data_IF_837271326561
#
_entry.id   IF_837271326561
#
_cell.length_a   1.000
_cell.length_b   1.000
_cell.length_c   1.000
_cell.angle_alpha   90.00
_cell.angle_beta   90.00
_cell.angle_gamma   90.00
#
_symmetry.space_group_name_H-M   'P 1'
#
loop_
_entity.id
_entity.type
_entity.pdbx_description
1 polymer ?
#
# COMPACT_ATOMS: atom_id res chain seq x y z
N UNK A 1 -2.06 -0.45 13.87
CA UNK A 1 -1.27 -0.86 12.60
C UNK A 1 -1.64 -0.59 11.47
N UNK A 2 -2.48 0.11 10.95
CA UNK A 2 -3.60 0.07 9.54
C UNK A 2 -2.50 0.87 8.54
N UNK A 3 -1.29 1.01 8.67
CA UNK A 3 0.38 1.05 7.64
C UNK A 3 0.11 -0.35 7.03
N UNK A 4 0.08 -0.98 8.35
CA UNK A 4 0.36 -2.37 7.57
C UNK A 4 -0.31 -3.37 7.17
N UNK A 5 -1.58 -3.56 7.11
CA UNK A 5 -2.50 -3.45 6.84
C UNK A 5 -2.60 -3.09 5.50
N UNK A 6 -2.62 -1.74 5.11
CA UNK A 6 -2.42 -1.30 3.47
C UNK A 6 -0.94 -1.73 2.70
N UNK A 7 0.10 -1.76 3.38
CA UNK A 7 0.76 -2.59 2.64
C UNK A 7 0.21 -3.87 2.04
N UNK A 8 0.11 -4.42 3.07
CA UNK A 8 -0.26 -6.08 2.68
C UNK A 8 -1.76 -5.93 1.70
N UNK A 9 -2.44 -5.28 2.02
CA UNK A 9 -3.75 -4.90 0.89
C UNK A 9 -3.02 -4.73 -0.79
N UNK A 10 -2.27 -3.61 -0.28
CA UNK A 10 -0.98 -2.95 -1.69
C UNK A 10 -0.21 -4.22 -2.70
N UNK A 11 0.13 -4.78 -1.68
CA UNK A 11 1.41 -6.37 -1.88
C UNK A 11 0.23 -7.48 -2.86
N UNK A 12 -0.82 -7.83 -2.06
CA UNK A 12 -2.02 -8.46 -2.47
C UNK A 12 -2.94 -8.11 -3.67
N UNK A 13 -3.07 -7.05 -4.56
CA UNK A 13 -3.47 -5.92 -5.55
C UNK A 13 -2.44 -6.38 -6.64
N UNK A 14 -1.00 -5.78 -6.02
CA UNK A 14 -0.10 -6.36 -7.23
C UNK A 14 0.30 -7.59 -7.57
N UNK A 15 0.22 -8.89 -6.47
CA UNK A 15 0.24 -10.18 -6.84
C UNK A 15 -0.82 -10.46 -8.04
N UNK A 16 -2.40 -10.18 -7.55
CA UNK A 16 -3.66 -10.28 -8.17
C UNK A 16 -3.33 -10.05 -9.32
N UNK A 17 -2.86 -8.62 -10.06
CA UNK A 17 -3.42 -7.82 -10.82
C UNK A 17 -2.07 -8.93 -12.02
N UNK A 18 -0.18 -9.13 -11.32
CA UNK A 18 0.52 -9.93 -11.81
C UNK A 18 0.19 -11.41 -12.72
N UNK A 19 -1.14 -12.00 -12.18
CA UNK A 19 -1.17 -13.27 -11.92
C UNK A 19 -1.48 -13.74 -13.78
N UNK A 20 -1.51 -14.25 -14.57
CA UNK A 20 -1.78 -14.80 -15.99
C UNK A 20 -3.23 -14.85 -16.06
N UNK A 21 -3.94 -15.41 -14.87
CA UNK A 21 -5.29 -15.39 -15.11
C UNK A 21 -5.83 -13.93 -15.03
N UNK A 22 -5.08 -12.81 -14.52
CA UNK A 22 -6.08 -11.85 -14.42
C UNK A 22 -6.51 -11.10 -15.43
N UNK A 23 -7.94 -10.77 -15.65
CA UNK A 23 -8.72 -10.47 -17.08
C UNK A 23 -9.42 -9.35 -16.72
N UNK A 24 -10.11 -8.56 -17.58
CA UNK A 24 -10.70 -7.61 -17.75
C UNK A 24 -12.27 -7.77 -16.60
N UNK A 25 -12.47 -9.02 -16.62
CA UNK A 25 -13.56 -9.19 -15.53
C UNK A 25 -13.29 -9.04 -14.15
N UNK A 26 -12.03 -10.01 -14.12
CA UNK A 26 -11.80 -9.12 -12.32
C UNK A 26 -11.42 -7.96 -11.99
N UNK A 27 -10.70 -7.07 -12.96
CA UNK A 27 -10.57 -5.70 -13.06
C UNK A 27 -12.38 -5.12 -12.84
N UNK A 28 -13.36 -5.47 -13.57
CA UNK A 28 -14.73 -5.32 -13.35
C UNK A 28 -15.11 -5.13 -12.16
N UNK A 29 -15.22 -6.83 -11.33
CA UNK A 29 -15.54 -7.49 -10.01
C UNK A 29 -14.63 -6.31 -9.06
N UNK A 30 -13.28 -5.84 -8.86
CA UNK A 30 -12.49 -5.44 -8.21
C UNK A 30 -13.24 -3.90 -8.25
N UNK A 31 -13.25 -3.09 -9.22
CA UNK A 31 -13.73 -1.95 -9.63
C UNK A 31 -15.52 -1.66 -8.61
N UNK A 32 -16.20 -2.43 -8.98
CA UNK A 32 -17.61 -2.86 -8.11
C UNK A 32 -17.41 -3.05 -6.63
N UNK A 33 -16.21 -4.10 -5.93
CA UNK A 33 -15.68 -4.06 -4.59
C UNK A 33 -15.02 -2.70 -4.28
N UNK A 34 -14.37 -2.25 -5.12
CA UNK A 34 -13.87 -0.79 -4.81
C UNK A 34 -15.41 0.33 -4.73
N UNK A 35 -16.04 0.50 -5.07
CA UNK A 35 -17.19 1.49 -5.31
C UNK A 35 -17.81 0.89 -3.70
N UNK A 36 -17.97 -0.07 -3.46
CA UNK A 36 -18.94 -0.68 -2.58
C UNK A 36 -17.81 0.07 -1.01
N UNK A 37 -16.62 -0.66 -0.87
CA UNK A 37 -16.01 -0.18 -0.24
C UNK A 37 -15.59 1.31 0.52
N UNK A 38 -15.42 2.72 -0.75
CA UNK A 38 -16.14 3.68 -0.52
C UNK A 38 -17.35 4.48 -0.35
N UNK A 39 -18.20 3.60 -0.44
CA UNK A 39 -19.29 4.04 -0.30
C UNK A 39 -19.55 3.89 0.92
N UNK A 40 -18.77 2.44 1.80
CA UNK A 40 -19.03 2.22 3.23
C UNK A 40 -18.66 2.83 3.72
N UNK A 41 -17.18 3.45 3.64
CA UNK A 41 -15.94 4.68 4.26
C UNK A 41 -16.56 5.43 4.64
N UNK A 42 -17.61 6.06 3.29
CA UNK A 42 -18.14 7.12 3.79
C UNK A 42 -19.35 7.56 4.51
N UNK A 43 -20.11 6.38 4.43
CA UNK A 43 -21.48 5.82 5.66
C UNK A 43 -20.88 6.06 7.27
N UNK A 44 -19.56 5.56 7.54
CA UNK A 44 -18.73 4.75 8.29
C UNK A 44 -18.54 6.25 8.94
N UNK A 45 -17.52 7.30 8.19
CA UNK A 45 -17.18 8.34 8.52
C UNK A 45 -18.11 9.40 8.98
N UNK A 46 -19.40 9.36 7.93
CA UNK A 46 -20.79 9.91 8.46
C UNK A 46 -21.09 9.43 9.77
N UNK A 47 -21.60 8.08 9.74
CA UNK A 47 -22.09 7.66 10.89
C UNK A 47 -21.08 8.25 12.67
N UNK A 48 -19.70 7.94 12.37
CA UNK A 48 -18.74 8.54 13.06
C UNK A 48 -18.98 9.59 13.83
N UNK A 49 -19.40 11.12 12.77
CA UNK A 49 -19.66 11.93 13.29
C UNK A 49 -20.94 12.09 14.00
N UNK A 50 -22.12 11.43 14.10
CA UNK A 50 -23.08 10.98 14.62
C UNK A 50 -23.53 10.06 16.14
N UNK A 51 -22.38 9.09 16.03
CA UNK A 51 -22.40 8.43 16.89
C UNK A 51 -21.11 8.08 17.63
N UNK A 52 -19.85 8.30 17.26
CA UNK A 52 -18.56 7.73 17.90
C UNK A 52 -17.89 9.38 17.94
N UNK A 53 -17.72 9.57 19.25
CA UNK A 53 -16.67 11.00 19.48
C UNK A 53 -15.08 10.35 19.86
N UNK A 54 -15.15 8.74 19.84
CA UNK A 54 -13.23 8.87 19.62
C UNK A 54 -13.03 7.15 19.15
N UNK A 55 -12.01 7.30 18.95
CA UNK A 55 -11.50 5.62 18.34
C UNK A 55 -11.61 5.49 17.17
N UNK A 56 -11.56 6.08 15.64
CA UNK A 56 -11.25 5.48 14.59
C UNK A 56 -9.47 5.69 14.13
N UNK A 57 -9.21 4.58 13.28
CA UNK A 57 -8.14 5.01 12.93
C UNK A 57 -8.10 5.76 11.85
N UNK A 58 -6.77 7.04 11.71
CA UNK A 58 -6.92 7.82 10.96
C UNK A 58 -6.85 7.56 9.88
N UNK A 59 -6.44 6.43 9.25
CA UNK A 59 -6.57 6.01 7.67
C UNK A 59 -8.13 5.84 7.40
N UNK A 60 -8.85 4.79 7.87
CA UNK A 60 -9.95 4.94 7.84
C UNK A 60 -10.97 6.25 7.59
N UNK A 61 -10.11 7.27 8.30
CA UNK A 61 -10.99 8.80 8.83
C UNK A 61 -10.46 9.22 7.64
N UNK A 62 -9.90 9.18 6.89
CA UNK A 62 -8.83 9.94 5.93
C UNK A 62 -10.14 9.64 4.34
N UNK A 63 -10.03 7.76 4.43
CA UNK A 63 -10.52 7.23 3.30
C UNK A 63 -11.99 7.56 3.43
N UNK A 64 -12.62 7.78 4.14
CA UNK A 64 -13.91 8.19 4.58
C UNK A 64 -14.23 9.34 4.45
N UNK A 65 -13.29 10.19 4.38
CA UNK A 65 -13.59 11.66 4.20
C UNK A 65 -14.21 12.03 2.97
N UNK A 66 -15.33 12.63 2.51
CA UNK A 66 -16.13 12.91 1.23
C UNK A 66 -15.47 13.25 0.19
N UNK A 67 -14.45 14.05 0.66
CA UNK A 67 -13.34 14.80 -0.36
C UNK A 67 -12.76 13.69 -1.19
N UNK A 68 -12.66 12.01 -0.49
CA UNK A 68 -11.56 11.27 -1.35
C UNK A 68 -12.90 10.09 -1.01
N UNK A 69 -13.51 9.81 -0.44
CA UNK A 69 -14.68 8.83 -0.62
C UNK A 69 -15.81 8.83 -2.06
N UNK A 70 -15.78 10.41 -2.55
CA UNK A 70 -17.26 10.24 -3.20
C UNK A 70 -15.88 10.34 -4.77
N UNK A 71 -15.37 11.18 -4.66
CA UNK A 71 -14.56 10.84 -6.61
C UNK A 71 -13.63 9.34 -6.17
N UNK A 72 -13.45 8.64 -5.08
CA UNK A 72 -12.75 7.55 -5.64
C UNK A 72 -14.05 6.24 -5.75
N UNK A 73 -15.09 6.40 -5.21
CA UNK A 73 -16.34 5.92 -5.66
C UNK A 73 -16.52 6.14 -6.82
N UNK A 74 -17.31 7.39 -7.27
CA UNK A 74 -17.77 7.34 -8.71
C UNK A 74 -16.39 7.05 -9.85
N UNK A 75 -15.21 7.07 -9.33
CA UNK A 75 -14.14 6.73 -10.25
C UNK A 75 -14.14 5.36 -10.71
N UNK A 76 -14.54 4.66 -9.50
CA UNK A 76 -14.47 3.12 -9.56
C UNK A 76 -15.86 2.74 -9.89
N UNK A 77 -16.81 3.02 -10.07
CA UNK A 77 -18.69 3.28 -10.51
C UNK A 77 -17.96 3.68 -12.07
N UNK A 78 -17.32 4.67 -12.61
CA UNK A 78 -17.39 4.70 -13.88
C UNK A 78 -16.58 4.01 -14.74
N UNK A 79 -15.52 3.07 -14.25
CA UNK A 79 -14.58 1.98 -14.71
C UNK A 79 -15.46 0.93 -14.54
N UNK A 80 -16.24 -0.18 -13.58
CA UNK A 80 -17.19 -0.23 -14.01
C UNK A 80 -18.23 -0.58 -15.15
N UNK A 81 -18.90 0.87 -15.35
CA UNK A 81 -19.36 0.73 -16.03
C UNK A 81 -19.52 0.90 -17.82
N UNK A 82 -17.65 1.40 -17.83
CA UNK A 82 -17.38 1.74 -19.44
C UNK A 82 -16.57 0.25 -19.19
N UNK A 83 -16.70 -0.85 -18.54
CA UNK A 83 -16.10 -2.11 -18.47
C UNK A 83 -16.94 -3.31 -19.03
N UNK A 84 -18.49 -2.78 -17.94
CA UNK A 84 -19.50 -3.24 -18.60
C UNK A 84 -19.75 -3.06 -20.21
N UNK A 85 -19.85 -1.92 -20.40
CA UNK A 85 -20.50 -1.67 -21.99
C UNK A 85 -19.63 -2.31 -22.83
N UNK A 86 -18.30 -2.68 -22.45
CA UNK A 86 -17.22 -2.77 -23.66
C UNK A 86 -17.25 -4.87 -23.43
N UNK A 87 -17.63 -5.17 -22.17
CA UNK A 87 -18.01 -6.34 -22.28
C UNK A 87 -19.11 -6.78 -22.88
N UNK A 88 -20.20 -5.81 -23.20
CA UNK A 88 -21.42 -6.02 -23.64
C UNK A 88 -21.38 -5.90 -25.19
N UNK A 89 -20.51 -5.38 -25.48
CA UNK A 89 -20.24 -5.15 -26.92
C UNK A 89 -19.07 -6.14 -27.59
N UNK A 90 -19.07 -6.73 -26.48
CA UNK A 90 -17.75 -7.97 -27.07
C UNK A 90 -16.24 -7.17 -27.32
N UNK A 91 -16.14 -6.12 -26.85
CA UNK A 91 -14.62 -5.71 -26.66
C UNK A 91 -14.07 -6.18 -25.54
N UNK A 92 -12.96 -6.84 -25.74
CA UNK A 92 -12.26 -6.98 -24.82
C UNK A 92 -13.33 -7.86 -23.42
N UNK A 93 -14.39 -8.83 -23.96
CA UNK A 93 -14.61 -8.81 -22.19
C UNK A 93 -13.69 -9.85 -21.50
N UNK A 94 -12.87 -10.86 -21.64
CA UNK A 94 -11.72 -11.69 -20.80
C UNK A 94 -10.11 -11.55 -21.53
N UNK A 95 -10.09 -9.93 -22.16
CA UNK A 95 -8.75 -9.67 -22.39
C UNK A 95 -7.70 -9.69 -21.23
N UNK A 96 -6.64 -10.58 -21.20
CA UNK A 96 -5.56 -10.81 -20.30
C UNK A 96 -4.94 -9.50 -19.62
N UNK A 97 -4.92 -9.08 -18.84
CA UNK A 97 -3.99 -7.59 -18.33
C UNK A 97 -2.92 -8.03 -17.36
N UNK A 98 -2.36 -9.31 -17.32
CA UNK A 98 -1.39 -9.81 -16.26
C UNK A 98 0.07 -8.92 -17.27
N UNK A 99 -0.18 -9.23 -18.09
CA UNK A 99 1.18 -8.10 -19.21
C UNK A 99 1.22 -6.67 -18.61
N UNK A 100 0.26 -5.94 -19.09
CA UNK A 100 0.28 -4.17 -18.18
C UNK A 100 0.46 -4.63 -16.91
N UNK A 101 -0.10 -5.20 -16.06
CA UNK A 101 -0.13 -5.43 -14.83
C UNK A 101 1.17 -5.20 -14.21
N UNK A 102 1.96 -6.55 -14.82
CA UNK A 102 2.99 -6.53 -14.33
C UNK A 102 3.74 -5.46 -14.61
N UNK A 103 3.96 -4.74 -16.00
CA UNK A 103 4.77 -3.88 -16.31
C UNK A 103 4.88 -2.27 -15.51
N UNK A 104 3.63 -2.17 -15.19
CA UNK A 104 2.86 -1.11 -13.84
C UNK A 104 3.35 -1.71 -12.99
N UNK A 105 3.45 -2.50 -12.18
CA UNK A 105 3.82 -2.90 -11.30
C UNK A 105 5.54 -2.75 -11.15
N UNK A 106 6.32 -3.35 -12.06
CA UNK A 106 7.61 -2.80 -12.18
C UNK A 106 8.20 -1.97 -11.99
N UNK A 107 7.30 -0.99 -12.59
CA UNK A 107 7.59 0.52 -13.04
C UNK A 107 7.80 1.45 -11.56
N UNK A 108 6.25 0.96 -10.85
CA UNK A 108 6.09 1.51 -9.57
C UNK A 108 6.84 1.08 -9.21
N UNK A 109 7.38 -0.15 -8.79
CA UNK A 109 8.00 -0.79 -7.84
C UNK A 109 9.87 -0.25 -8.02
N UNK A 110 10.00 0.11 -8.86
CA UNK A 110 11.35 0.66 -9.46
C UNK A 110 11.58 2.21 -9.26
N UNK A 111 10.48 2.94 -9.78
CA UNK A 111 10.31 4.50 -9.27
C UNK A 111 10.42 4.56 -7.68
N UNK A 112 9.62 3.53 -7.06
CA UNK A 112 9.97 3.64 -5.24
C UNK A 112 10.97 3.28 -4.90
N UNK A 113 11.33 2.29 -5.50
CA UNK A 113 13.21 1.95 -4.61
C UNK A 113 13.70 3.19 -5.21
N UNK A 114 13.83 3.83 -6.17
CA UNK A 114 14.37 4.75 -7.07
C UNK A 114 14.42 6.03 -5.88
N UNK A 115 13.18 6.73 -5.64
CA UNK A 115 12.57 7.67 -4.76
C UNK A 115 13.40 7.46 -3.22
N UNK A 116 13.28 5.75 -2.92
CA UNK A 116 14.08 5.94 -1.44
C UNK A 116 15.32 5.75 -1.20
N UNK A 117 16.28 5.73 -2.51
CA UNK A 117 17.80 5.43 -2.53
C UNK A 117 18.02 7.26 -2.85
N UNK A 118 17.29 7.94 -3.63
CA UNK A 118 17.33 9.25 -3.98
C UNK A 118 17.49 10.16 -2.45
N UNK A 119 16.07 9.50 -1.59
CA UNK A 119 15.97 10.43 -0.47
C UNK A 119 17.11 10.33 0.53
N UNK A 120 17.36 9.17 0.50
CA UNK A 120 18.60 8.76 1.65
C UNK A 120 19.82 9.46 1.07
N UNK A 121 20.21 9.10 -0.25
CA UNK A 121 21.70 9.83 -0.97
C UNK A 121 21.71 11.18 -0.66
N UNK A 122 20.21 11.76 -0.44
CA UNK A 122 20.65 13.07 -0.82
C UNK A 122 19.60 13.84 1.09
N UNK A 123 19.74 13.73 1.64
CA UNK A 123 19.18 13.93 3.26
C UNK A 123 18.91 15.31 3.51
N UNK A 124 19.51 16.45 2.57
CA UNK A 124 19.42 17.77 2.42
C UNK A 124 18.30 18.48 1.82
N UNK A 125 17.82 17.88 1.12
CA UNK A 125 16.32 18.36 -0.11
C UNK A 125 15.32 18.26 0.70
N UNK A 126 14.59 19.64 0.63
CA UNK A 126 13.50 19.77 0.93
C UNK A 126 12.35 18.91 0.60
N UNK A 127 11.97 18.14 1.07
CA UNK A 127 10.68 16.81 0.74
C UNK A 127 9.98 17.21 1.59
N UNK A 128 8.12 17.26 1.38
CA UNK A 128 7.23 17.52 1.81
C UNK A 128 7.27 16.43 2.84
N UNK A 129 7.31 16.63 4.17
CA UNK A 129 7.12 15.76 5.63
C UNK A 129 6.49 14.82 5.33
N UNK A 130 5.40 14.51 5.01
CA UNK A 130 4.44 13.44 4.38
C UNK A 130 5.34 12.44 3.58
N UNK A 131 6.01 12.96 2.54
CA UNK A 131 7.30 12.19 1.72
C UNK A 131 8.48 11.57 2.57
N UNK A 132 9.17 12.70 3.40
CA UNK A 132 10.60 12.64 4.68
C UNK A 132 10.10 11.43 4.96
N UNK A 133 8.91 11.42 5.91
CA UNK A 133 8.30 10.20 7.19
C UNK A 133 8.69 8.87 5.93
N UNK A 134 8.26 8.93 4.75
CA UNK A 134 7.93 7.44 4.37
C UNK A 134 9.34 7.00 3.81
N UNK A 135 10.04 8.40 3.25
CA UNK A 135 10.88 7.36 1.91
C UNK A 135 12.48 7.86 3.02
N UNK A 136 12.61 8.22 4.22
CA UNK A 136 14.39 9.04 4.60
C UNK A 136 13.81 7.64 6.03
N UNK A 137 15.19 7.32 5.44
CA UNK A 137 15.40 6.26 6.80
C UNK A 137 16.14 6.78 7.89
N UNK A 138 15.20 6.92 9.10
CA UNK A 138 15.74 7.99 9.89
C UNK A 138 15.43 7.57 11.04
N UNK A 139 15.53 7.73 12.61
CA UNK A 139 15.23 6.79 13.56
C UNK A 139 13.78 6.83 14.48
N UNK A 140 12.72 7.87 13.42
CA UNK A 140 11.40 8.68 13.65
C UNK A 140 10.99 6.73 12.14
N UNK A 141 11.60 6.85 11.47
CA UNK A 141 10.88 5.97 10.30
C UNK A 141 9.83 4.69 10.98
N UNK A 142 8.89 4.85 10.13
CA UNK A 142 8.01 3.62 10.09
C UNK A 142 7.67 2.98 12.07
N UNK A 143 7.33 4.94 12.53
CA UNK A 143 6.58 4.85 13.70
C UNK A 143 7.76 4.46 15.11
N UNK A 144 8.63 5.59 14.82
CA UNK A 144 10.32 5.08 16.08
C UNK A 144 10.95 3.67 15.54
N UNK A 145 10.37 2.58 14.61
CA UNK A 145 11.07 1.83 13.93
C UNK A 145 11.97 2.22 14.27
N UNK A 146 12.93 3.17 13.24
CA UNK A 146 14.12 3.14 12.41
C UNK A 146 15.38 2.71 13.51
N UNK A 147 15.32 3.05 14.52
CA UNK A 147 16.32 2.80 15.83
C UNK A 147 16.61 1.06 15.72
N UNK A 148 15.28 0.65 16.22
CA UNK A 148 15.19 -1.30 16.04
C UNK A 148 15.62 -1.73 15.09
N UNK A 149 15.36 -1.29 13.68
CA UNK A 149 15.75 -1.24 12.15
C UNK A 149 17.36 -1.34 11.96
N UNK A 150 18.07 -0.56 12.70
CA UNK A 150 19.47 -0.26 12.73
C UNK A 150 19.96 -0.77 13.68
N UNK A 151 19.79 -0.99 14.51
CA UNK A 151 20.45 -2.36 15.62
C UNK A 151 19.84 -3.39 14.96
N UNK A 152 19.43 -3.79 14.47
CA UNK A 152 18.85 -5.33 13.62
C UNK A 152 19.90 -5.53 12.94
N UNK A 153 20.23 -4.64 11.79
CA UNK A 153 20.55 -4.00 10.86
C UNK A 153 22.46 -4.67 11.45
N UNK A 154 22.63 -3.79 12.13
CA UNK A 154 24.26 -3.92 12.67
C UNK A 154 24.84 -4.85 13.30
N UNK A 155 23.44 -5.47 14.01
CA UNK A 155 24.13 -6.88 14.82
C UNK A 155 23.98 -7.96 13.71
N UNK A 156 23.12 -7.87 12.87
CA UNK A 156 23.19 -9.12 11.42
C UNK A 156 24.55 -9.06 10.80
N UNK A 157 24.91 -7.43 10.41
CA UNK A 157 25.93 -7.35 9.64
C UNK A 157 27.51 -7.50 10.44
N UNK A 158 27.61 -7.17 11.77
CA UNK A 158 28.58 -8.04 12.20
C UNK A 158 28.67 -9.66 12.64
N UNK A 159 27.47 -9.84 12.46
CA UNK A 159 27.08 -11.64 12.70
C UNK A 159 28.29 -12.52 11.69
N UNK A 160 28.67 -14.05 12.04
CA UNK A 160 29.15 -14.63 11.40
C UNK A 160 28.70 -15.13 10.42
N UNK A 161 28.85 -15.61 9.22
CA UNK A 161 28.04 -16.46 8.49
C UNK A 161 26.71 -16.94 8.42
N UNK A 162 27.17 -17.88 9.69
CA UNK A 162 26.06 -18.86 10.06
C UNK A 162 25.08 -17.89 10.81
N UNK A 163 25.08 -17.02 11.70
CA UNK A 163 24.42 -15.86 11.79
C UNK A 163 23.54 -15.37 11.40
N UNK A 164 24.45 -14.54 9.84
CA UNK A 164 23.34 -14.46 8.70
C UNK A 164 22.47 -15.06 8.27
N UNK A 165 23.11 -16.56 8.28
CA UNK A 165 21.49 -17.12 7.74
C UNK A 165 21.06 -18.11 8.28
N UNK A 166 20.95 -18.25 9.47
CA UNK A 166 20.53 -18.69 10.75
C UNK A 166 19.41 -17.97 11.55
N UNK A 167 20.07 -16.63 11.69
CA UNK A 167 19.48 -15.36 12.05
C UNK A 167 19.92 -16.13 14.31
N UNK A 168 19.74 -15.07 14.71
CA UNK A 168 20.21 -14.68 16.24
C UNK A 168 19.19 -15.23 17.11
N UNK A 169 18.03 -15.77 16.51
CA UNK A 169 17.10 -16.85 17.29
C UNK A 169 15.81 -15.32 17.76
N UNK A 170 14.84 -15.83 18.09
CA UNK A 170 13.80 -15.48 19.12
C UNK A 170 14.14 -14.76 20.77
N UNK A 171 14.16 -13.40 20.33
CA UNK A 171 14.13 -12.73 21.67
C UNK A 171 15.53 -12.60 22.64
N UNK A 172 16.93 -12.57 21.11
CA UNK A 172 18.21 -12.02 21.47
C UNK A 172 18.39 -10.73 21.17
N UNK A 173 17.52 -10.19 20.50
CA UNK A 173 17.54 -8.64 20.18
C UNK A 173 17.51 -7.98 21.53
N UNK A 174 17.43 -7.97 22.77
CA UNK A 174 16.93 -7.72 23.77
C UNK A 174 18.42 -7.09 24.28
N UNK A 175 19.35 -8.07 24.17
CA UNK A 175 21.16 -8.42 24.42
C UNK A 175 21.80 -7.86 24.03
N UNK A 176 21.37 -7.41 22.53
CA UNK A 176 22.43 -6.67 21.46
C UNK A 176 22.29 -5.49 21.17
N UNK A 177 21.44 -4.99 22.45
CA UNK A 177 21.11 -2.92 22.18
C UNK A 177 22.00 -2.51 23.76
#
# INVERSE_FOLDING_TARGET
DSEALALGIGAAVMVLVCHKNFTTRHLRRAALISAAFFGWAAWMHYMRASVYTQGGTALLAKLGAWQVALPCMAASLLLWLVLFVLARKGIAAQAPLYLPGRVITIAVLAVGALAFVLANAMPNRPLPESLHNLLVFNDDWGTYRGVAWRAAFGTWADGSLLRKIVGIGPGMMHTAV
#
